data_IF_605534686622
#
_entry.id   IF_605534686622
#
_cell.length_a   1.000
_cell.length_b   1.000
_cell.length_c   1.000
_cell.angle_alpha   90.00
_cell.angle_beta   90.00
_cell.angle_gamma   90.00
#
_symmetry.space_group_name_H-M   'P 1'
#
loop_
_entity.id
_entity.type
_entity.pdbx_description
1 polymer ?
#
# COMPACT_ATOMS: atom_id res chain seq x y z
N UNK A 1 -6.90 19.29 10.64
CA UNK A 1 -5.93 19.18 9.73
C UNK A 1 -4.59 18.68 10.15
N UNK A 2 -4.10 17.44 9.60
CA UNK A 2 -2.30 17.23 9.88
C UNK A 2 -1.56 19.03 8.93
N UNK A 3 -0.23 19.29 9.87
CA UNK A 3 0.28 20.22 8.84
C UNK A 3 1.33 19.28 8.04
N UNK A 4 0.89 19.86 6.32
CA UNK A 4 1.59 20.01 5.25
C UNK A 4 3.02 19.35 5.64
N UNK A 5 3.84 20.17 6.39
CA UNK A 5 4.99 19.81 6.91
C UNK A 5 5.46 18.59 7.42
N UNK A 6 4.80 18.26 8.06
CA UNK A 6 4.92 16.16 8.57
C UNK A 6 5.08 15.48 7.21
N UNK A 7 4.85 15.68 6.00
CA UNK A 7 4.59 14.84 5.61
C UNK A 7 6.05 14.24 4.58
N UNK A 8 6.92 15.37 4.91
CA UNK A 8 8.40 15.52 4.59
C UNK A 8 9.22 15.15 5.94
N UNK A 9 8.57 14.84 6.56
CA UNK A 9 9.02 14.54 7.88
C UNK A 9 10.04 12.83 7.51
N UNK A 10 11.31 12.65 8.07
CA UNK A 10 12.42 11.83 7.86
C UNK A 10 11.73 10.27 8.66
N UNK A 11 11.38 10.70 9.68
CA UNK A 11 11.21 9.28 10.86
C UNK A 11 9.29 8.69 9.88
N UNK A 12 8.64 9.28 9.06
CA UNK A 12 7.48 8.98 8.64
C UNK A 12 7.72 7.79 7.73
N UNK A 13 9.16 7.81 6.89
CA UNK A 13 9.62 6.32 5.79
C UNK A 13 10.58 5.32 6.85
N UNK A 14 10.87 5.60 8.06
CA UNK A 14 11.84 4.70 8.38
C UNK A 14 11.08 3.31 8.84
N UNK A 15 11.95 2.52 9.21
CA UNK A 15 11.26 1.07 9.39
C UNK A 15 10.93 1.04 10.84
N UNK A 16 11.22 1.55 11.52
CA UNK A 16 10.63 1.43 12.99
C UNK A 16 9.33 2.21 12.66
N UNK A 17 9.15 3.06 12.22
CA UNK A 17 7.61 4.01 11.90
C UNK A 17 6.97 2.71 11.49
N UNK A 18 6.84 2.36 10.16
CA UNK A 18 6.52 1.78 9.63
C UNK A 18 5.91 0.03 10.55
N UNK A 19 7.09 -0.33 11.15
CA UNK A 19 6.50 -1.45 12.14
C UNK A 19 5.61 -1.15 13.18
N UNK A 20 5.83 0.19 13.89
CA UNK A 20 4.81 0.71 14.82
C UNK A 20 3.71 1.18 13.49
N UNK A 21 2.89 1.93 12.72
CA UNK A 21 1.91 1.83 12.31
C UNK A 21 1.51 0.68 11.94
N UNK A 22 2.08 -0.96 11.32
CA UNK A 22 1.29 -1.84 11.66
C UNK A 22 0.72 -2.39 12.80
N UNK A 23 1.31 -2.51 13.83
CA UNK A 23 0.94 -2.18 15.58
C UNK A 23 -0.52 -1.37 15.77
N UNK A 24 -0.09 0.04 15.08
CA UNK A 24 -1.32 0.60 15.77
C UNK A 24 -2.46 0.32 14.64
N UNK A 25 -2.19 0.06 13.41
CA UNK A 25 -3.87 -0.34 12.77
C UNK A 25 -4.38 -1.43 13.15
N UNK A 26 -3.81 -2.29 13.93
CA UNK A 26 -5.30 -2.95 14.42
C UNK A 26 -6.52 -2.54 15.30
N UNK A 27 -5.98 -1.04 16.01
CA UNK A 27 -7.13 -0.56 16.96
C UNK A 27 -8.22 -0.23 16.24
N UNK A 28 -9.35 -0.52 16.44
CA UNK A 28 -10.54 0.17 15.59
C UNK A 28 -10.88 1.66 15.67
N UNK A 29 -10.57 1.56 17.07
CA UNK A 29 -10.71 3.49 16.97
C UNK A 29 -9.78 4.00 16.14
N UNK A 30 -8.49 3.91 16.18
CA UNK A 30 -7.59 4.28 15.34
C UNK A 30 -7.86 4.37 14.02
N UNK A 31 -8.33 3.19 13.56
CA UNK A 31 -9.12 2.91 12.16
C UNK A 31 -10.32 4.20 12.10
N UNK A 32 -11.41 3.85 13.10
CA UNK A 32 -12.79 4.95 12.62
C UNK A 32 -12.54 6.14 12.37
N UNK A 33 -11.12 7.02 13.76
CA UNK A 33 -10.75 8.34 13.61
C UNK A 33 -10.37 8.66 12.42
N UNK A 34 -9.67 7.60 11.41
CA UNK A 34 -8.89 8.35 10.09
C UNK A 34 -10.13 7.66 8.80
N UNK A 35 -10.98 6.82 9.16
CA UNK A 35 -12.00 6.45 8.06
C UNK A 35 -12.79 7.70 7.15
N UNK A 36 -13.40 8.36 7.83
CA UNK A 36 -14.28 9.74 7.43
C UNK A 36 -13.48 10.39 6.69
N UNK A 37 -11.97 10.54 6.73
CA UNK A 37 -10.66 11.40 6.02
C UNK A 37 -10.90 10.74 4.83
N UNK A 38 -10.46 9.44 4.71
CA UNK A 38 -10.03 8.32 3.76
C UNK A 38 -11.35 8.32 2.90
N UNK A 39 -12.01 8.53 3.21
CA UNK A 39 -13.94 8.87 2.71
C UNK A 39 -13.93 9.74 1.61
N UNK A 40 -13.87 10.73 2.62
CA UNK A 40 -13.98 12.27 2.08
C UNK A 40 -13.25 12.39 0.95
N UNK A 41 -11.49 12.07 0.98
CA UNK A 41 -10.85 11.81 -0.26
C UNK A 41 -11.52 11.03 -1.15
N UNK A 42 -11.48 10.01 -1.35
CA UNK A 42 -12.10 8.71 -2.14
C UNK A 42 -13.03 9.43 -3.28
N UNK A 43 -14.68 10.16 -2.69
CA UNK A 43 -15.41 10.57 -2.95
C UNK A 43 -15.26 11.87 -3.48
N UNK A 44 -14.17 12.69 -3.45
CA UNK A 44 -14.40 14.00 -4.01
C UNK A 44 -14.31 13.91 -5.51
N UNK A 45 -14.82 15.46 -6.16
CA UNK A 45 -14.85 15.66 -7.51
C UNK A 45 -14.45 15.39 -8.79
N UNK A 46 -13.24 15.79 -8.45
CA UNK A 46 -11.58 15.48 -9.63
C UNK A 46 -11.91 13.88 -9.50
N UNK A 47 -11.95 13.28 -8.57
CA UNK A 47 -11.41 11.88 -8.39
C UNK A 47 -10.53 11.81 -7.62
N UNK A 48 -10.19 10.35 -7.56
CA UNK A 48 -8.95 9.85 -6.38
C UNK A 48 -8.55 8.78 -6.45
N UNK A 49 -7.05 8.98 -6.68
CA UNK A 49 -5.91 7.39 -6.54
C UNK A 49 -5.61 7.25 -5.20
N UNK A 50 -6.45 6.62 -4.78
CA UNK A 50 -5.80 5.90 -3.06
C UNK A 50 -5.20 4.66 -2.93
N UNK A 51 -3.90 4.62 -2.46
CA UNK A 51 -2.91 3.62 -1.69
C UNK A 51 -3.13 3.21 -0.22
N UNK A 52 -3.57 1.66 -0.16
CA UNK A 52 -3.72 1.33 1.24
C UNK A 52 -3.94 -0.23 1.23
N UNK A 53 -4.10 -0.90 2.52
CA UNK A 53 -4.66 -2.43 2.51
C UNK A 53 -5.57 -2.69 2.38
N UNK A 54 -6.96 -1.62 2.54
CA UNK A 54 -8.27 -2.13 2.84
C UNK A 54 -8.83 -1.31 1.92
N UNK A 55 -8.31 -0.55 0.78
CA UNK A 55 -8.94 0.33 0.50
C UNK A 55 -10.42 -0.21 -0.31
N UNK A 56 -10.07 -1.24 -1.56
CA UNK A 56 -11.23 -1.83 -2.62
C UNK A 56 -11.91 -2.71 -1.64
N UNK A 57 -11.91 -2.73 -0.62
CA UNK A 57 -12.44 -3.55 0.74
C UNK A 57 -13.37 -3.14 1.71
N UNK A 58 -12.59 -2.22 2.37
CA UNK A 58 -13.46 -1.29 3.32
C UNK A 58 -13.65 0.32 3.03
N UNK A 59 -12.41 1.14 2.26
CA UNK A 59 -12.47 2.80 2.16
C UNK A 59 -13.10 2.85 0.73
N UNK A 60 -13.22 2.11 0.32
CA UNK A 60 -13.87 2.54 -1.86
C UNK A 60 -14.50 0.93 -1.82
N UNK A 61 -15.22 0.28 -1.30
CA UNK A 61 -15.55 -0.85 -1.94
C UNK A 61 -16.68 -0.49 -3.03
N UNK A 62 -16.78 0.58 -3.30
CA UNK A 62 -17.98 1.25 -4.48
C UNK A 62 -16.72 1.87 -5.70
N UNK A 63 -15.54 1.64 -5.58
CA UNK A 63 -14.92 2.29 -6.72
C UNK A 63 -14.65 1.31 -7.77
N UNK A 64 -14.55 2.39 -8.92
CA UNK A 64 -15.10 2.20 -10.54
C UNK A 64 -13.88 1.50 -10.72
N UNK A 65 -12.06 1.22 -10.07
CA UNK A 65 -11.17 0.71 -10.61
C UNK A 65 -10.61 0.20 -8.95
N UNK A 66 -10.17 -0.94 -8.70
CA UNK A 66 -9.56 -1.89 -7.86
C UNK A 66 -8.84 -2.49 -8.26
N UNK A 67 -7.12 -2.02 -7.90
CA UNK A 67 -6.13 -2.53 -8.41
C UNK A 67 -5.33 -3.51 -7.19
N UNK A 68 -5.30 -5.04 -6.89
CA UNK A 68 -4.18 -5.32 -5.66
C UNK A 68 -2.96 -5.83 -6.36
N UNK A 69 -2.10 -4.70 -6.15
CA UNK A 69 -0.85 -4.83 -6.52
C UNK A 69 -0.12 -5.88 -5.83
N UNK A 70 0.70 -6.73 -6.73
CA UNK A 70 1.36 -7.44 -5.56
C UNK A 70 2.76 -7.79 -6.49
N UNK A 71 3.75 -8.45 -5.28
CA UNK A 71 5.16 -8.91 -6.31
C UNK A 71 5.94 -9.75 -5.17
N UNK A 72 6.80 -10.16 -5.70
CA UNK A 72 7.36 -11.75 -4.97
C UNK A 72 7.92 -10.67 -3.82
N UNK A 73 8.38 -11.46 -2.30
CA UNK A 73 9.07 -11.27 -1.61
C UNK A 73 10.78 -10.72 -2.19
N UNK A 74 11.05 -11.15 -2.99
CA UNK A 74 12.32 -11.37 -2.95
C UNK A 74 12.84 -9.61 -3.59
N UNK A 75 11.71 -9.39 -4.95
CA UNK A 75 11.69 -8.33 -5.53
C UNK A 75 11.31 -7.18 -4.45
N UNK A 76 10.25 -7.36 -4.00
CA UNK A 76 10.04 -6.11 -2.91
C UNK A 76 11.42 -5.69 -1.84
N UNK A 77 12.56 -6.74 -1.59
CA UNK A 77 13.13 -6.79 -0.71
C UNK A 77 14.48 -6.20 -1.64
N UNK A 78 14.59 -6.38 -2.39
CA UNK A 78 15.56 -6.06 -3.54
C UNK A 78 15.67 -4.64 -3.53
N UNK A 79 13.87 -3.72 -4.25
CA UNK A 79 13.88 -2.76 -4.13
C UNK A 79 14.15 -2.11 -2.80
N UNK A 80 13.48 -2.24 -2.04
CA UNK A 80 13.56 -1.80 -0.36
C UNK A 80 15.37 -1.93 -0.06
N UNK A 81 15.52 -2.73 -0.19
CA UNK A 81 17.29 -2.54 0.47
C UNK A 81 17.74 -1.80 -0.52
N UNK A 82 17.71 -1.57 -1.81
CA UNK A 82 18.63 -0.01 -2.55
C UNK A 82 18.01 1.05 -1.86
N UNK A 83 16.87 0.98 -1.68
CA UNK A 83 16.08 2.53 -1.23
C UNK A 83 16.54 2.61 0.35
N UNK A 84 16.91 1.87 1.14
CA UNK A 84 17.79 1.82 2.72
C UNK A 84 19.16 1.78 2.10
N UNK A 85 20.30 1.82 1.23
CA UNK A 85 21.52 1.99 0.89
C UNK A 85 21.71 3.67 0.53
N UNK A 86 21.29 4.02 0.07
CA UNK A 86 20.74 5.35 -0.53
C UNK A 86 20.27 6.23 0.87
N UNK A 87 19.68 5.98 1.17
CA UNK A 87 19.80 6.41 2.99
C UNK A 87 20.67 6.38 3.99
N UNK A 88 21.58 5.61 3.75
CA UNK A 88 22.93 5.67 3.86
C UNK A 88 22.90 4.17 5.25
N UNK A 89 21.47 3.50 5.25
CA UNK A 89 21.24 2.14 6.03
C UNK A 89 22.62 1.32 6.10
N UNK A 90 22.75 0.16 6.95
CA UNK A 90 23.50 -0.45 6.78
C UNK A 90 23.13 -1.81 6.62
N UNK A 91 21.64 -2.18 6.96
CA UNK A 91 21.03 -3.47 6.76
C UNK A 91 21.21 -4.27 5.59
N UNK A 92 21.43 -5.81 5.89
CA UNK A 92 21.56 -6.27 4.28
C UNK A 92 20.34 -6.86 4.24
N UNK A 93 20.34 -7.17 2.72
CA UNK A 93 19.40 -7.63 2.02
C UNK A 93 18.78 -8.85 2.47
N UNK A 94 19.43 -10.21 3.27
CA UNK A 94 18.39 -11.55 4.35
C UNK A 94 17.50 -10.57 5.10
N UNK A 95 18.12 -9.80 5.79
CA UNK A 95 17.48 -9.09 6.70
C UNK A 95 16.63 -8.27 6.61
N UNK A 96 16.76 -7.22 5.27
CA UNK A 96 15.18 -6.81 4.65
C UNK A 96 13.90 -7.70 4.36
N UNK A 97 14.66 -9.20 3.67
CA UNK A 97 13.67 -10.08 2.89
C UNK A 97 13.02 -10.59 3.97
N UNK A 98 13.51 -10.96 5.55
CA UNK A 98 13.27 -11.70 6.61
C UNK A 98 11.62 -11.06 7.24
N UNK A 99 12.44 -9.70 7.09
CA UNK A 99 11.26 -8.38 8.06
C UNK A 99 10.44 -8.24 7.26
N UNK A 100 10.42 -8.17 5.85
CA UNK A 100 9.04 -8.26 4.71
C UNK A 100 8.23 -9.34 4.96
N UNK A 101 8.93 -10.52 4.91
CA UNK A 101 8.32 -12.03 5.05
C UNK A 101 7.48 -12.01 6.22
N UNK A 102 8.11 -11.70 7.33
CA UNK A 102 6.81 -11.31 8.81
C UNK A 102 6.28 -10.38 8.56
N UNK A 103 6.43 -8.99 7.85
CA UNK A 103 5.15 -8.30 7.84
C UNK A 103 4.03 -8.87 6.86
N UNK A 104 4.35 -9.07 5.70
CA UNK A 104 3.23 -9.94 4.72
C UNK A 104 2.34 -10.87 5.56
N UNK A 105 3.32 -11.61 6.25
CA UNK A 105 2.13 -13.00 7.22
C UNK A 105 1.63 -11.87 8.44
N UNK A 106 2.09 -11.27 8.97
CA UNK A 106 0.95 -10.43 10.00
C UNK A 106 0.02 -9.74 9.52
N UNK A 107 0.45 -8.89 8.19
CA UNK A 107 -0.86 -8.26 7.20
C UNK A 107 -1.71 -8.79 6.79
N UNK A 108 -1.52 -10.44 5.95
CA UNK A 108 -2.40 -11.39 5.81
C UNK A 108 -3.24 -11.94 6.94
N UNK A 109 -2.67 -12.42 7.88
CA UNK A 109 -3.32 -13.11 9.07
C UNK A 109 -4.40 -12.57 9.79
N UNK A 110 -3.84 -11.45 9.73
CA UNK A 110 -5.03 -10.02 10.51
C UNK A 110 -6.36 -10.20 11.25
N UNK A 111 -7.15 -10.73 11.94
CA UNK A 111 -8.25 -10.90 12.31
C UNK A 111 -9.37 -9.58 11.68
N UNK A 112 -8.51 -8.46 11.71
CA UNK A 112 -9.03 -6.73 11.53
C UNK A 112 -8.50 -6.87 10.07
N UNK A 113 -9.58 -6.32 8.67
CA UNK A 113 -8.87 -5.79 7.61
C UNK A 113 -7.96 -6.67 6.59
N UNK A 114 -7.99 -8.14 6.97
CA UNK A 114 -6.59 -8.45 5.99
C UNK A 114 -6.20 -7.76 5.08
N UNK A 115 -5.04 -7.86 4.49
CA UNK A 115 -4.32 -8.16 3.40
C UNK A 115 -5.03 -8.79 2.13
N UNK A 116 -6.41 -8.62 1.60
CA UNK A 116 -6.94 -9.35 0.78
C UNK A 116 -7.45 -8.66 -0.65
N UNK A 117 -7.71 -9.11 -1.89
CA UNK A 117 -7.86 -8.80 -2.81
C UNK A 117 -9.22 -8.91 -2.74
N UNK A 118 -9.98 -7.26 -3.20
CA UNK A 118 -11.37 -7.24 -3.69
C UNK A 118 -11.75 -8.35 -4.56
N UNK A 119 -13.07 -8.86 -4.30
CA UNK A 119 -13.70 -9.90 -5.53
C UNK A 119 -13.82 -9.19 -6.92
N UNK A 120 -13.68 -8.20 -7.07
CA UNK A 120 -14.04 -7.56 -8.34
C UNK A 120 -12.58 -6.75 -8.77
N UNK A 121 -11.35 -6.70 -7.82
CA UNK A 121 -10.05 -6.22 -8.05
C UNK A 121 -9.38 -6.81 -9.09
N UNK A 122 -8.70 -6.24 -10.10
CA UNK A 122 -7.89 -6.75 -11.00
C UNK A 122 -6.20 -6.63 -9.86
N UNK A 123 -5.58 -8.27 -9.79
CA UNK A 123 -4.39 -8.10 -9.54
C UNK A 123 -3.42 -7.77 -10.82
N UNK A 124 -2.34 -6.96 -10.16
CA UNK A 124 -1.16 -6.41 -10.95
C UNK A 124 -0.15 -7.03 -10.18
N UNK A 125 0.57 -8.08 -10.91
CA UNK A 125 2.21 -8.76 -10.40
C UNK A 125 3.20 -7.72 -11.44
N UNK A 126 3.96 -7.45 -10.15
CA UNK A 126 4.65 -6.23 -10.47
C UNK A 126 6.10 -6.49 -10.43
N UNK A 127 6.46 -7.81 -10.14
CA UNK A 127 7.63 -8.45 -9.70
C UNK A 127 9.17 -8.26 -10.79
N UNK A 128 8.86 -8.38 -12.12
CA UNK A 128 9.29 -7.58 -13.00
C UNK A 128 9.37 -6.54 -13.77
N UNK A 129 8.68 -5.78 -13.30
CA UNK A 129 8.21 -4.48 -13.51
C UNK A 129 8.71 -3.39 -13.05
N UNK A 130 9.62 -2.94 -13.74
CA UNK A 130 10.07 -0.97 -13.40
C UNK A 130 9.29 -0.40 -12.93
N UNK A 131 9.39 0.59 -12.13
CA UNK A 131 8.26 1.43 -11.62
C UNK A 131 7.27 2.12 -12.92
N UNK A 132 8.35 2.59 -14.22
CA UNK A 132 7.40 3.32 -15.02
C UNK A 132 6.49 1.89 -15.94
N UNK A 133 7.15 0.57 -15.61
CA UNK A 133 6.61 -0.13 -16.32
C UNK A 133 4.62 -0.51 -15.65
N UNK A 134 5.19 -0.58 -14.62
CA UNK A 134 3.86 -1.22 -13.36
C UNK A 134 3.23 0.64 -13.50
N UNK A 135 3.35 1.62 -13.49
CA UNK A 135 2.54 2.30 -13.50
C UNK A 135 1.94 2.59 -14.58
N UNK A 136 2.15 1.89 -15.93
CA UNK A 136 2.10 2.61 -17.69
C UNK A 136 1.23 1.15 -17.43
N UNK A 137 1.30 -0.42 -17.02
CA UNK A 137 0.23 -1.45 -16.62
C UNK A 137 -0.92 -0.99 -15.68
N UNK A 138 -0.75 -0.06 -14.91
CA UNK A 138 -1.91 0.16 -13.92
C UNK A 138 -2.91 0.69 -14.60
N UNK A 139 -2.40 1.94 -15.35
CA UNK A 139 -3.01 3.17 -15.82
C UNK A 139 -4.01 1.90 -17.39
N UNK A 140 -3.39 1.63 -18.11
CA UNK A 140 -3.97 0.36 -18.83
C UNK A 140 -4.77 -0.58 -18.73
N UNK A 141 -5.04 -0.95 -17.37
CA UNK A 141 -6.21 -2.23 -16.81
C UNK A 141 -7.12 -1.03 -15.99
N UNK A 142 -6.71 0.10 -15.74
CA UNK A 142 -7.71 0.81 -15.13
C UNK A 142 -8.93 1.48 -16.39
N UNK A 143 -7.65 1.92 -17.43
CA UNK A 143 -8.61 2.22 -18.37
C UNK A 143 -9.65 1.18 -19.27
N UNK A 144 -9.06 -0.59 -19.54
CA UNK A 144 -9.92 -1.04 -19.89
C UNK A 144 -11.55 -1.59 -19.32
N UNK A 145 -10.87 -1.93 -17.96
CA UNK A 145 -12.25 -1.79 -16.85
C UNK A 145 -13.36 -0.87 -16.89
N UNK A 146 -13.01 0.88 -16.83
CA UNK A 146 -13.06 2.05 -17.23
C UNK A 146 -14.24 1.58 -18.53
N UNK A 147 -13.93 1.29 -19.64
CA UNK A 147 -14.46 1.15 -21.23
C UNK A 147 -15.52 -0.23 -21.06
N UNK A 148 -15.31 -1.16 -19.69
CA UNK A 148 -16.19 -1.98 -19.66
C UNK A 148 -16.92 -1.86 -18.86
N UNK A 149 -17.75 -1.09 -18.71
CA UNK A 149 -18.91 -0.08 -17.89
C UNK A 149 -19.96 0.34 -18.76
#
# INVERSE_FOLDING_TARGET
SFPDALLHHPELRSEATGALASRVSVHRSVREALYERQRAFALQPSGAVLDGRDIGTVIAPEAEVKLFVTATVSARALRRWREMQRLGDSSTLPEIEAQLAARDERDRTRAVAPLTAAADAIVLDNSELSAAASAAEAIRLAEQRLLAR
#
